data_IF_975827080392
#
_entry.id   IF_975827080392
#
_cell.length_a   1.000
_cell.length_b   1.000
_cell.length_c   1.000
_cell.angle_alpha   90.00
_cell.angle_beta   90.00
_cell.angle_gamma   90.00
#
_symmetry.space_group_name_H-M   'P 1'
#
loop_
_entity.id
_entity.type
_entity.pdbx_description
1 polymer ?
#
# COMPACT_ATOMS: atom_id res chain seq x y z
N UNK A 1 15.51 -7.05 7.46
CA UNK A 1 16.40 -5.79 6.74
C UNK A 1 15.87 -4.72 7.81
N UNK A 2 16.52 -4.14 8.40
CA UNK A 2 15.72 -2.75 9.13
C UNK A 2 16.86 -1.47 8.45
N UNK A 3 15.98 -0.43 7.76
CA UNK A 3 15.89 0.77 7.09
C UNK A 3 15.79 1.50 8.01
N UNK A 4 16.52 3.30 7.03
CA UNK A 4 15.97 4.51 7.75
C UNK A 4 15.45 5.40 6.36
N UNK A 5 14.43 6.51 6.36
CA UNK A 5 14.60 7.19 5.59
C UNK A 5 15.79 8.52 5.90
N UNK A 6 16.53 9.01 5.07
CA UNK A 6 17.04 10.31 5.27
C UNK A 6 16.16 11.17 5.75
N UNK A 7 15.75 11.50 4.54
CA UNK A 7 14.15 12.51 4.93
C UNK A 7 13.34 12.64 6.11
N UNK A 8 12.90 13.09 7.20
CA UNK A 8 12.40 12.48 7.87
C UNK A 8 10.77 13.40 7.62
N UNK A 9 10.86 14.00 6.70
CA UNK A 9 9.27 15.18 6.45
C UNK A 9 8.70 14.51 5.28
N UNK A 10 9.62 14.21 4.36
CA UNK A 10 8.93 13.90 2.71
C UNK A 10 9.91 12.27 2.64
N UNK A 11 8.75 11.42 2.30
CA UNK A 11 9.32 10.06 2.09
C UNK A 11 9.17 9.76 0.40
N UNK A 12 8.81 11.18 0.07
CA UNK A 12 8.54 11.21 -1.68
C UNK A 12 9.94 11.83 -2.43
N UNK A 13 10.81 11.87 -1.37
CA UNK A 13 12.10 12.30 -1.86
C UNK A 13 13.30 12.61 -0.68
N UNK A 14 13.33 10.51 -0.87
CA UNK A 14 14.18 10.04 0.29
C UNK A 14 15.31 9.46 -0.55
N UNK A 15 15.74 9.10 0.32
CA UNK A 15 17.21 7.48 0.43
C UNK A 15 16.61 6.57 1.32
N UNK A 16 16.61 5.80 1.49
CA UNK A 16 16.37 4.36 2.27
C UNK A 16 17.29 3.65 2.79
N UNK A 17 18.11 4.20 3.53
CA UNK A 17 19.58 3.92 4.15
C UNK A 17 19.06 2.67 4.91
N UNK A 18 20.34 1.15 4.67
CA UNK A 18 20.97 0.33 5.59
C UNK A 18 20.56 1.11 7.18
N UNK A 19 20.37 0.29 8.07
CA UNK A 19 20.36 0.86 9.20
C UNK A 19 21.81 0.08 10.43
N UNK A 20 22.69 -1.19 9.30
CA UNK A 20 24.06 -1.47 9.72
C UNK A 20 25.29 -0.85 9.39
N UNK A 21 24.69 -0.23 8.38
CA UNK A 21 26.04 0.29 7.65
C UNK A 21 25.49 1.63 7.00
N UNK A 22 24.72 2.54 7.02
CA UNK A 22 24.29 3.61 6.68
C UNK A 22 24.54 3.87 4.95
N UNK A 23 24.60 2.60 4.34
CA UNK A 23 24.58 2.77 2.44
C UNK A 23 23.35 2.76 2.21
N UNK A 24 22.75 3.63 1.37
CA UNK A 24 22.13 3.55 0.54
C UNK A 24 21.80 2.59 -0.27
N UNK A 25 20.19 1.52 0.04
CA UNK A 25 19.30 1.06 -0.43
C UNK A 25 19.12 0.90 -1.42
N UNK A 26 18.08 2.26 -1.57
CA UNK A 26 17.09 2.75 -2.31
C UNK A 26 16.94 4.58 -2.80
N UNK A 27 16.92 4.57 -3.59
CA UNK A 27 16.72 6.68 -3.80
C UNK A 27 15.16 6.55 -4.26
N UNK A 28 14.53 7.35 -3.67
CA UNK A 28 12.94 7.98 -3.88
C UNK A 28 12.91 9.19 -4.52
N UNK A 29 12.51 9.22 -5.95
CA UNK A 29 12.29 10.54 -6.46
C UNK A 29 10.76 10.68 -7.11
N UNK A 30 9.96 12.22 -6.75
CA UNK A 30 8.77 11.98 -7.12
C UNK A 30 9.03 13.41 -7.67
N UNK A 31 8.58 13.34 -8.52
CA UNK A 31 8.44 14.81 -10.17
C UNK A 31 6.86 15.30 -9.60
N UNK A 32 6.53 16.65 -9.98
CA UNK A 32 5.98 17.43 -9.87
C UNK A 32 5.50 18.34 -11.08
N UNK A 33 4.07 18.19 -11.43
CA UNK A 33 3.55 19.12 -12.21
C UNK A 33 2.42 20.03 -11.59
N UNK A 34 2.30 21.54 -12.17
CA UNK A 34 1.22 21.85 -12.03
C UNK A 34 -0.36 22.04 -11.16
N UNK A 35 -0.32 19.85 -11.17
CA UNK A 35 -1.65 19.61 -11.12
C UNK A 35 -1.39 18.64 -10.37
N UNK A 36 0.41 18.44 -9.22
CA UNK A 36 0.15 17.53 -8.33
C UNK A 36 1.16 16.59 -8.71
N UNK A 37 1.20 15.48 -7.88
CA UNK A 37 2.30 14.22 -8.27
C UNK A 37 2.04 13.86 -9.89
N UNK A 38 2.91 13.60 -10.47
CA UNK A 38 2.82 12.91 -11.72
C UNK A 38 3.63 11.31 -11.41
N UNK A 39 5.23 10.69 -11.20
CA UNK A 39 5.49 10.16 -11.07
C UNK A 39 6.66 9.58 -9.84
N UNK A 40 6.63 8.71 -8.87
CA UNK A 40 7.13 8.10 -7.91
C UNK A 40 8.09 7.41 -8.71
N UNK A 41 9.63 7.56 -8.59
CA UNK A 41 10.34 6.15 -9.02
C UNK A 41 11.31 5.91 -7.71
N UNK A 42 11.18 4.39 -7.52
CA UNK A 42 12.01 4.02 -6.66
C UNK A 42 13.34 2.92 -7.70
N UNK A 43 14.66 4.01 -7.16
CA UNK A 43 15.95 3.31 -7.88
C UNK A 43 16.83 2.86 -6.57
N UNK A 44 17.27 1.76 -7.41
CA UNK A 44 18.01 0.95 -6.96
C UNK A 44 19.41 1.41 -6.93
N UNK A 45 20.30 1.84 -5.41
CA UNK A 45 21.71 2.48 -5.53
C UNK A 45 22.82 1.87 -5.78
N UNK A 46 22.29 0.33 -5.96
CA UNK A 46 23.93 -0.22 -6.65
C UNK A 46 23.16 -0.97 -7.57
N UNK A 47 22.30 -0.78 -9.19
CA UNK A 47 22.43 -1.55 -9.97
C UNK A 47 23.34 -2.52 -10.35
N UNK A 48 23.08 -3.59 -11.08
CA UNK A 48 24.20 -4.29 -11.63
C UNK A 48 24.60 -3.48 -12.85
N UNK A 49 25.74 -3.94 -13.38
CA UNK A 49 26.03 -3.44 -14.67
C UNK A 49 25.11 -3.95 -15.58
N UNK A 50 24.81 -3.03 -16.38
CA UNK A 50 23.73 -2.69 -17.10
C UNK A 50 22.17 -2.78 -17.23
N UNK A 51 21.30 -3.01 -15.66
CA UNK A 51 20.40 -3.31 -15.63
C UNK A 51 20.36 -1.41 -15.26
N UNK A 52 18.98 -1.31 -15.38
CA UNK A 52 18.32 -0.05 -15.33
C UNK A 52 18.09 0.11 -13.65
N UNK A 53 18.53 1.74 -13.40
CA UNK A 53 18.54 1.97 -12.07
C UNK A 53 17.09 1.73 -11.16
N UNK A 54 16.28 2.13 -12.20
CA UNK A 54 14.22 1.94 -11.97
C UNK A 54 14.18 0.75 -11.44
N UNK A 55 13.96 0.56 -10.23
CA UNK A 55 13.23 -1.18 -9.81
C UNK A 55 11.62 -1.12 -10.14
N UNK A 56 11.32 0.15 -9.46
CA UNK A 56 9.81 0.53 -9.56
C UNK A 56 9.20 1.82 -9.49
N UNK A 57 8.02 1.95 -9.89
CA UNK A 57 7.65 3.39 -10.10
C UNK A 57 6.37 3.23 -9.34
N UNK A 58 5.10 4.45 -9.17
CA UNK A 58 3.88 4.80 -8.88
C UNK A 58 3.76 6.02 -10.08
N UNK A 59 2.99 5.80 -10.60
CA UNK A 59 2.22 6.50 -11.78
C UNK A 59 0.70 6.95 -11.70
N UNK A 60 1.01 8.29 -10.61
CA UNK A 60 -0.25 8.92 -9.56
C UNK A 60 -1.58 8.96 -10.59
N UNK A 61 -1.30 9.85 -12.18
CA UNK A 61 -2.40 10.31 -12.74
C UNK A 61 -3.50 8.67 -13.61
N UNK A 62 -2.33 8.04 -13.84
CA UNK A 62 -3.23 6.67 -14.23
C UNK A 62 -3.43 5.94 -13.19
N UNK A 63 -2.73 5.85 -12.26
CA UNK A 63 -3.15 4.64 -10.99
C UNK A 63 -2.64 3.33 -11.14
N UNK A 64 -1.40 3.53 -11.70
CA UNK A 64 -0.74 1.99 -11.94
C UNK A 64 0.77 2.24 -11.19
N UNK A 65 0.73 1.20 -10.83
CA UNK A 65 2.56 0.57 -10.78
C UNK A 65 3.26 -0.27 -11.52
N UNK A 66 4.36 0.00 -11.51
CA UNK A 66 5.59 -0.80 -11.99
C UNK A 66 6.70 -1.47 -11.09
N UNK A 67 6.75 -2.65 -11.47
CA UNK A 67 7.78 -3.04 -10.40
C UNK A 67 8.24 -4.15 -11.61
N UNK A 68 9.98 -3.86 -11.62
CA UNK A 68 10.93 -4.42 -12.86
C UNK A 68 10.27 -4.64 -14.00
N UNK A 69 10.00 -3.01 -14.60
CA UNK A 69 9.03 -3.37 -15.76
C UNK A 69 8.06 -3.59 -16.43
N UNK A 70 7.16 -4.03 -15.26
CA UNK A 70 5.88 -4.95 -15.27
C UNK A 70 4.79 -4.15 -14.58
N UNK A 71 3.95 -3.20 -15.54
CA UNK A 71 3.08 -2.58 -15.31
C UNK A 71 1.40 -3.07 -14.59
N UNK A 72 1.10 -2.89 -13.48
CA UNK A 72 -0.64 -3.00 -13.34
C UNK A 72 -1.03 -2.04 -12.66
N UNK A 73 -2.84 -1.91 -12.69
CA UNK A 73 -4.02 -1.09 -12.38
C UNK A 73 -3.55 -1.21 -11.06
N UNK A 74 -3.75 -0.06 -9.85
CA UNK A 74 -3.52 -0.30 -8.77
C UNK A 74 -5.34 -1.02 -8.33
N UNK A 75 -6.27 -0.97 -8.97
CA UNK A 75 -7.46 -1.43 -8.98
C UNK A 75 -7.26 -3.20 -9.45
N UNK A 76 -6.19 -3.95 -9.59
CA UNK A 76 -5.63 -4.85 -10.15
C UNK A 76 -5.20 -5.75 -9.13
N UNK A 77 -4.27 -5.32 -8.38
CA UNK A 77 -3.49 -5.20 -7.37
C UNK A 77 -4.32 -5.44 -6.09
N UNK A 78 -5.27 -4.11 -5.89
CA UNK A 78 -5.57 -3.51 -4.03
C UNK A 78 -7.24 -4.36 -4.22
N UNK A 79 -7.62 -5.20 -3.03
CA UNK A 79 -8.71 -6.00 -3.32
C UNK A 79 -9.19 -5.45 -1.78
N UNK A 80 -10.85 -5.24 -1.74
CA UNK A 80 -11.64 -5.11 -0.39
C UNK A 80 -11.74 -6.43 1.09
N UNK A 81 -11.20 -7.27 0.04
CA UNK A 81 -11.40 -8.57 0.57
C UNK A 81 -10.63 -9.73 0.18
N UNK A 82 -10.14 -10.42 1.12
CA UNK A 82 -8.93 -11.24 0.91
C UNK A 82 -9.57 -12.02 -0.39
N UNK A 83 -9.04 -11.66 -1.30
CA UNK A 83 -9.33 -12.85 -2.60
C UNK A 83 -8.44 -14.10 -1.86
N UNK A 84 -9.10 -14.93 -1.54
CA UNK A 84 -8.56 -16.31 -1.62
C UNK A 84 -9.36 -17.22 -2.64
N UNK A 85 -8.75 -17.67 -3.69
CA UNK A 85 -8.54 -18.52 -4.58
C UNK A 85 -10.08 -19.71 -4.15
N UNK A 86 -11.21 -18.76 -4.62
CA UNK A 86 -12.27 -19.64 -4.25
C UNK A 86 -12.22 -21.16 -5.07
N UNK A 87 -11.61 -22.22 -4.41
CA UNK A 87 -11.80 -23.52 -4.81
C UNK A 87 -12.49 -23.75 -6.46
N UNK A 88 -11.97 -23.42 -7.46
CA UNK A 88 -12.56 -23.53 -8.91
C UNK A 88 -13.25 -24.58 -8.54
N UNK A 89 -14.70 -24.38 -8.48
CA UNK A 89 -15.62 -26.10 -8.21
C UNK A 89 -14.79 -27.04 -9.49
N UNK A 90 -14.09 -28.12 -8.96
CA UNK A 90 -13.24 -28.87 -9.84
C UNK A 90 -14.29 -29.50 -10.41
N UNK A 91 -14.72 -29.11 -11.71
CA UNK A 91 -15.93 -29.54 -12.72
C UNK A 91 -15.35 -31.18 -12.68
N UNK A 92 -16.47 -31.73 -11.87
CA UNK A 92 -16.43 -33.14 -12.07
C UNK A 92 -16.49 -32.78 -13.46
N UNK A 93 -15.45 -33.25 -14.39
CA UNK A 93 -15.93 -33.80 -15.42
C UNK A 93 -16.18 -35.50 -14.90
N UNK A 94 -17.44 -35.01 -15.54
CA UNK A 94 -18.94 -36.40 -15.30
C UNK A 94 -18.46 -36.84 -16.76
N UNK A 95 -17.67 -37.72 -17.05
CA UNK A 95 -17.49 -38.37 -18.45
C UNK A 95 -18.98 -38.69 -18.75
N UNK A 96 -19.02 -37.78 -19.75
CA UNK A 96 -20.62 -37.80 -20.84
C UNK A 96 -19.96 -38.81 -21.46
N UNK A 97 -20.85 -40.15 -21.32
CA UNK A 97 -20.69 -40.87 -22.42
C UNK A 97 -20.89 -40.38 -23.68
N UNK A 98 -19.41 -41.21 -24.80
CA UNK A 98 -19.21 -41.27 -26.17
C UNK A 98 -20.60 -41.65 -26.78
N UNK A 99 -21.44 -40.48 -26.94
CA UNK A 99 -22.91 -40.77 -28.67
C UNK A 99 -22.33 -39.89 -29.74
N UNK A 100 -21.72 -40.64 -30.90
CA UNK A 100 -21.81 -40.55 -32.21
C UNK A 100 -23.06 -39.94 -32.78
N UNK A 101 -22.71 -38.94 -33.81
CA UNK A 101 -23.29 -38.64 -34.75
C UNK A 101 -22.50 -37.21 -35.21
N UNK A 102 -21.79 -37.73 -36.35
CA UNK A 102 -22.21 -37.21 -37.55
C UNK A 102 -22.06 -36.26 -38.48
N UNK A 103 -21.02 -35.88 -39.34
CA UNK A 103 -21.11 -35.57 -40.53
C UNK A 103 -21.56 -33.53 -40.66
N UNK A 104 -20.73 -32.91 -40.85
CA UNK A 104 -21.16 -32.42 -42.38
C UNK A 104 -19.98 -31.06 -42.58
N UNK A 105 -19.60 -31.39 -43.37
CA UNK A 105 -18.33 -30.24 -44.56
C UNK A 105 -19.14 -28.60 -44.55
N UNK A 106 -18.41 -27.83 -44.66
CA UNK A 106 -18.37 -26.72 -45.91
C UNK A 106 -17.57 -25.39 -45.02
N UNK A 107 -16.13 -25.59 -45.94
CA UNK A 107 -15.80 -24.55 -46.84
C UNK A 107 -16.47 -23.80 -47.03
N UNK A 108 -15.89 -22.16 -46.29
CA UNK A 108 -15.49 -21.21 -47.29
C UNK A 108 -14.16 -19.97 -47.17
N UNK A 109 -13.81 -19.78 -48.16
CA UNK A 109 -12.16 -18.61 -48.32
C UNK A 109 -13.12 -17.20 -48.62
N UNK A 110 -12.67 -16.57 -47.67
CA UNK A 110 -12.46 -15.02 -48.38
C UNK A 110 -11.22 -13.93 -47.13
N UNK A 111 -10.31 -13.99 -48.17
CA UNK A 111 -9.25 -12.54 -48.68
C UNK A 111 -9.24 -11.27 -48.10
N UNK A 112 -7.92 -11.84 -48.20
CA UNK A 112 -6.95 -10.26 -48.35
C UNK A 112 -8.24 -8.52 -48.64
N UNK A 113 -7.75 -7.97 -47.60
CA UNK A 113 -8.23 -6.22 -48.10
C UNK A 113 -6.20 -5.50 -47.30
N UNK A 114 -5.87 -5.37 -48.34
CA UNK A 114 -4.71 -4.17 -48.59
C UNK A 114 -5.32 -2.61 -48.65
N UNK A 115 -4.47 -2.26 -48.13
CA UNK A 115 -4.49 -0.63 -48.68
C UNK A 115 -4.32 0.84 -47.24
N UNK A 116 -3.32 1.50 -47.22
CA UNK A 116 -3.18 2.85 -47.26
C UNK A 116 -3.96 3.33 -45.82
N UNK A 117 -2.86 4.07 -45.42
CA UNK A 117 -1.76 4.70 -45.56
C UNK A 117 -2.48 5.94 -45.66
N UNK A 118 -1.77 6.96 -44.73
CA UNK A 118 -1.64 8.57 -44.82
C UNK A 118 -0.68 9.21 -43.85
N UNK A 119 0.53 9.73 -44.10
CA UNK A 119 1.21 10.67 -43.61
C UNK A 119 0.82 11.65 -43.41
N UNK A 120 0.91 12.10 -41.96
CA UNK A 120 0.63 13.82 -41.48
C UNK A 120 2.11 14.50 -41.72
N UNK A 121 2.93 15.28 -41.40
CA UNK A 121 3.74 15.93 -41.41
C UNK A 121 3.16 17.30 -40.60
N UNK A 122 3.41 17.20 -39.57
CA UNK A 122 3.03 18.45 -39.04
C UNK A 122 3.79 19.96 -37.75
N UNK A 123 4.40 20.75 -39.01
CA UNK A 123 4.71 21.96 -38.63
C UNK A 123 4.90 21.76 -37.20
N UNK A 124 6.35 21.81 -37.20
CA UNK A 124 7.46 22.91 -36.00
C UNK A 124 6.61 24.72 -36.59
N UNK A 125 7.21 25.24 -35.04
CA UNK A 125 6.37 26.80 -35.03
C UNK A 125 7.59 26.67 -33.90
N UNK A 126 8.62 27.65 -34.31
CA UNK A 126 8.95 28.52 -33.14
C UNK A 126 8.56 29.78 -33.61
N UNK A 127 8.59 30.21 -32.44
CA UNK A 127 7.59 31.29 -31.59
C UNK A 127 8.74 31.52 -30.38
N UNK A 128 9.79 32.61 -30.56
CA UNK A 128 10.37 33.73 -29.83
C UNK A 128 9.18 35.00 -29.35
N UNK A 129 9.12 34.74 -28.00
CA UNK A 129 8.93 36.05 -27.71
C UNK A 129 9.40 36.23 -26.45
N UNK A 130 10.39 37.48 -26.97
CA UNK A 130 11.27 37.91 -26.16
C UNK A 130 10.21 39.20 -25.14
N UNK A 131 10.97 39.10 -23.58
CA UNK A 131 10.94 40.77 -23.13
C UNK A 131 9.98 42.50 -22.91
N UNK A 132 9.74 42.29 -22.28
CA UNK A 132 9.11 43.53 -21.32
C UNK A 132 9.41 43.78 -20.01
N UNK A 133 9.82 44.43 -19.23
CA UNK A 133 10.30 45.47 -18.69
C UNK A 133 8.93 45.39 -16.96
N UNK A 134 9.62 45.77 -15.93
CA UNK A 134 9.65 46.77 -14.68
C UNK A 134 8.72 47.60 -14.45
N UNK A 135 8.78 47.60 -13.35
CA UNK A 135 8.54 48.02 -12.25
C UNK A 135 7.11 49.37 -11.97
N UNK A 136 6.11 49.24 -11.45
CA UNK A 136 5.34 50.10 -10.61
C UNK A 136 5.05 50.07 -8.98
N UNK A 137 5.23 50.43 -7.93
CA UNK A 137 4.84 51.46 -7.09
C UNK A 137 3.48 50.94 -6.27
N UNK A 138 4.29 50.63 -5.04
CA UNK A 138 3.60 51.34 -3.82
C UNK A 138 2.24 51.75 -3.66
N UNK A 139 1.74 51.09 -2.38
CA UNK A 139 0.74 51.29 -1.19
C UNK A 139 -0.65 51.37 -1.18
N UNK A 140 -0.77 51.30 0.17
CA UNK A 140 -1.88 51.28 1.02
C UNK A 140 -3.25 50.52 0.77
N UNK A 141 -4.13 50.14 1.43
CA UNK A 141 -4.29 50.62 3.31
C UNK A 141 -5.22 48.83 3.70
N UNK A 142 -4.88 49.04 5.28
CA UNK A 142 -5.36 47.54 5.66
C UNK A 142 -6.93 47.84 5.86
N UNK A 143 -7.99 46.79 6.22
CA UNK A 143 -9.19 46.91 6.31
C UNK A 143 -8.84 46.03 7.81
N UNK A 144 -9.94 47.02 8.86
CA UNK A 144 -9.99 46.69 10.12
C UNK A 144 -11.01 45.47 10.23
N UNK A 145 -9.93 44.81 11.40
CA UNK A 145 -11.55 43.66 12.05
C UNK A 145 -11.84 43.67 13.31
N UNK A 146 -13.05 44.68 13.31
CA UNK A 146 -13.54 44.45 14.56
C UNK A 146 -14.97 43.23 14.79
N UNK A 147 -14.72 42.72 15.07
CA UNK A 147 -15.55 41.99 16.19
C UNK A 147 -15.52 40.38 17.03
N UNK A 148 -15.14 40.74 18.62
CA UNK A 148 -14.93 39.53 18.75
C UNK A 148 -16.61 38.94 19.83
N UNK A 149 -16.98 37.49 19.18
CA UNK A 149 -17.71 36.64 19.68
C UNK A 149 -17.29 36.07 20.97
N UNK A 150 -17.63 36.08 22.19
CA UNK A 150 -17.48 35.42 23.53
C UNK A 150 -17.79 34.08 23.18
N UNK A 151 -16.69 33.08 23.36
CA UNK A 151 -17.10 31.82 23.30
C UNK A 151 -17.40 31.42 24.06
N UNK A 152 -18.90 30.63 25.02
CA UNK A 152 -19.18 30.07 26.10
C UNK A 152 -18.47 28.82 25.62
N UNK A 153 -17.85 27.97 26.96
CA UNK A 153 -17.17 26.92 27.31
C UNK A 153 -18.66 26.41 27.75
N UNK A 154 -19.48 25.41 26.78
CA UNK A 154 -20.68 24.13 26.57
C UNK A 154 -19.55 22.77 26.35
N UNK A 155 -18.85 22.16 27.59
CA UNK A 155 -18.95 21.34 27.68
C UNK A 155 -19.15 20.08 26.81
N UNK A 156 -18.25 19.23 26.60
CA UNK A 156 -18.09 17.66 26.19
C UNK A 156 -18.81 16.47 25.53
N UNK A 157 -20.23 16.59 25.90
CA UNK A 157 -21.28 15.76 25.70
C UNK A 157 -21.48 15.94 24.12
N UNK A 158 -21.32 16.76 23.04
CA UNK A 158 -22.22 16.78 21.45
C UNK A 158 -21.17 16.49 20.73
N UNK A 159 -20.54 15.39 20.90
CA UNK A 159 -19.14 14.42 19.92
C UNK A 159 -20.60 13.72 19.36
N UNK A 160 -21.05 12.81 19.90
CA UNK A 160 -21.69 11.58 19.42
C UNK A 160 -22.88 11.62 18.23
N UNK A 161 -23.93 12.88 18.15
CA UNK A 161 -24.50 13.13 16.83
C UNK A 161 -23.88 13.68 15.99
N UNK A 162 -22.93 14.13 16.13
CA UNK A 162 -22.24 14.85 14.70
C UNK A 162 -21.67 13.65 13.41
N UNK A 163 -21.78 12.80 13.17
CA UNK A 163 -21.02 11.28 12.67
C UNK A 163 -20.17 11.54 12.85
N UNK A 164 -19.19 12.20 13.82
CA UNK A 164 -17.56 12.09 13.79
C UNK A 164 -17.41 10.24 13.85
N UNK A 165 -17.96 10.14 15.35
CA UNK A 165 -17.25 9.01 15.32
C UNK A 165 -17.20 7.95 14.13
N UNK A 166 -18.22 7.77 13.16
CA UNK A 166 -18.30 7.24 11.56
C UNK A 166 -17.24 7.66 10.80
N UNK A 167 -16.64 9.33 10.95
CA UNK A 167 -15.70 9.87 10.18
C UNK A 167 -14.52 9.41 10.42
N UNK A 168 -13.98 9.21 12.39
CA UNK A 168 -13.14 8.21 12.72
C UNK A 168 -12.80 7.31 12.34
N UNK A 169 -13.92 6.40 12.40
CA UNK A 169 -14.25 5.34 12.05
C UNK A 169 -13.52 4.18 10.59
N UNK A 170 -13.92 5.94 9.64
CA UNK A 170 -13.76 5.94 7.87
C UNK A 170 -12.05 6.31 8.08
N UNK A 171 -11.45 7.47 8.47
CA UNK A 171 -9.99 7.05 9.19
C UNK A 171 -9.39 6.15 9.43
N UNK A 172 -9.40 4.88 10.50
CA UNK A 172 -8.93 3.96 11.23
C UNK A 172 -9.54 2.56 10.26
N UNK A 173 -8.25 2.17 10.03
CA UNK A 173 -8.24 0.92 9.38
C UNK A 173 -9.25 0.20 8.50
N UNK A 174 -9.49 1.34 7.05
CA UNK A 174 -9.68 0.46 6.07
C UNK A 174 -8.58 -0.46 5.42
N UNK A 175 -8.62 -1.35 5.78
CA UNK A 175 -7.57 -2.74 5.96
C UNK A 175 -8.07 -2.77 4.22
N UNK A 176 -6.63 -3.28 3.27
CA UNK A 176 -6.69 -3.19 2.47
C UNK A 176 -5.69 -4.57 2.09
N UNK A 177 -5.88 -5.22 1.17
CA UNK A 177 -5.08 -6.56 0.77
C UNK A 177 -4.98 -6.09 -0.69
N UNK A 178 -3.03 -6.65 -0.82
CA UNK A 178 -2.15 -6.42 -1.90
C UNK A 178 -1.97 -7.15 -2.41
N UNK A 179 -1.95 -7.65 -3.64
CA UNK A 179 -1.48 -8.85 -4.27
C UNK A 179 -0.89 -8.45 -5.64
N UNK A 180 0.59 -8.62 -6.06
CA UNK A 180 1.17 -8.34 -7.14
C UNK A 180 0.66 -9.02 -8.05
N UNK A 181 0.61 -10.16 -7.95
CA UNK A 181 0.22 -11.46 -8.53
C UNK A 181 -0.32 -12.53 -8.47
N UNK A 182 -0.99 -13.83 -8.72
CA UNK A 182 -1.49 -15.08 -8.85
C UNK A 182 -0.41 -16.07 -8.28
N UNK A 183 0.92 -15.89 -8.28
CA UNK A 183 1.98 -16.39 -8.20
C UNK A 183 2.74 -15.84 -6.64
N UNK A 184 2.78 -14.73 -6.15
CA UNK A 184 3.22 -13.95 -5.15
C UNK A 184 2.07 -13.91 -4.21
N UNK A 185 3.03 -13.45 -2.90
CA UNK A 185 1.69 -13.91 -1.41
C UNK A 185 1.06 -12.59 -1.54
N UNK A 186 -0.05 -12.47 -0.97
CA UNK A 186 -0.53 -11.30 -0.84
C UNK A 186 -0.79 -10.92 0.55
N UNK A 187 -0.59 -9.37 1.01
CA UNK A 187 -0.81 -9.11 1.94
C UNK A 187 -1.54 -7.81 2.52
N UNK A 188 -2.02 -8.30 3.63
CA UNK A 188 -2.92 -6.99 4.48
C UNK A 188 -2.18 -6.04 5.20
N UNK A 189 -2.74 -4.57 4.87
CA UNK A 189 -2.22 -3.37 5.13
C UNK A 189 -3.31 -2.79 5.54
N UNK A 190 -2.36 -2.93 6.65
CA UNK A 190 -3.41 -1.94 8.29
C UNK A 190 -2.15 -1.07 8.65
N UNK A 191 -3.26 0.19 9.04
CA UNK A 191 -2.04 1.19 9.96
C UNK A 191 -2.55 1.11 11.37
N UNK A 192 -1.88 1.08 12.12
CA UNK A 192 -1.95 0.48 13.97
C UNK A 192 -0.66 1.05 14.58
N UNK A 193 -1.14 2.01 15.45
CA UNK A 193 0.31 2.19 16.44
C UNK A 193 1.01 3.18 16.05
N UNK A 194 0.54 4.23 14.88
CA UNK A 194 1.41 5.04 14.20
C UNK A 194 2.26 4.09 13.36
N UNK A 195 1.86 3.20 12.80
CA UNK A 195 3.14 2.11 11.90
C UNK A 195 1.65 1.81 11.09
N UNK A 196 1.99 1.80 9.59
CA UNK A 196 2.07 0.69 8.30
C UNK A 196 2.46 -0.72 9.05
N UNK A 197 1.65 -1.93 8.97
CA UNK A 197 2.10 -3.26 8.42
C UNK A 197 1.14 -3.98 8.02
N UNK A 198 2.36 -4.36 7.03
CA UNK A 198 1.95 -5.47 6.31
C UNK A 198 2.24 -6.79 6.86
N UNK A 199 1.28 -7.25 6.63
CA UNK A 199 1.04 -8.99 7.27
C UNK A 199 0.78 -10.07 5.82
N UNK A 200 1.47 -11.29 5.81
CA UNK A 200 1.57 -11.76 4.95
C UNK A 200 0.41 -12.65 5.20
N UNK A 201 -0.37 -13.14 3.99
CA UNK A 201 -1.50 -13.73 4.28
C UNK A 201 -1.20 -15.43 4.01
N UNK A 202 -0.89 -16.08 4.79
CA UNK A 202 -0.29 -17.65 4.36
C UNK A 202 -1.83 -18.19 3.85
N UNK A 203 -1.85 -18.86 2.95
CA UNK A 203 -2.49 -19.90 2.33
C UNK A 203 -2.62 -21.24 3.15
N UNK A 204 -3.56 -21.18 4.35
CA UNK A 204 -3.46 -22.16 5.58
C UNK A 204 -4.22 -23.66 4.72
N UNK A 205 -4.11 -23.45 3.40
CA UNK A 205 -4.34 -24.44 2.61
C UNK A 205 -4.19 -26.31 2.68
N UNK A 206 -3.60 -26.39 3.93
CA UNK A 206 -2.75 -27.95 3.67
C UNK A 206 -2.65 -27.99 5.02
N UNK A 207 -3.64 -27.68 6.07
CA UNK A 207 -3.89 -27.90 7.40
C UNK A 207 -5.44 -28.86 7.65
N UNK A 208 -6.16 -28.79 6.80
CA UNK A 208 -7.42 -29.61 7.04
C UNK A 208 -7.61 -31.21 6.27
N UNK A 209 -6.25 -31.58 6.26
CA UNK A 209 -6.36 -33.06 6.12
C UNK A 209 -5.09 -33.87 7.15
N UNK A 210 -4.51 -32.98 8.26
CA UNK A 210 -4.91 -33.36 9.66
C UNK A 210 -5.97 -34.02 10.47
N UNK A 211 -6.00 -35.77 9.78
CA UNK A 211 -6.95 -36.19 10.24
C UNK A 211 -6.65 -36.63 11.67
N UNK A 212 -7.33 -36.12 12.60
CA UNK A 212 -6.97 -36.40 14.45
C UNK A 212 -7.52 -37.72 14.08
N UNK A 213 -6.72 -38.53 14.63
CA UNK A 213 -6.45 -39.89 14.72
C UNK A 213 -7.80 -40.21 16.26
N UNK A 214 -9.42 -40.08 15.66
CA UNK A 214 -9.95 -40.23 16.58
C UNK A 214 -9.62 -42.08 17.23
N UNK A 215 -9.18 -41.72 18.82
CA UNK A 215 -8.85 -43.36 19.24
C UNK A 215 -7.79 -42.92 20.85
N UNK A 216 -8.23 -42.12 21.48
CA UNK A 216 -7.57 -42.91 23.11
C UNK A 216 -8.67 -42.45 23.99
N UNK A 217 -10.09 -43.12 24.43
CA UNK A 217 -10.39 -43.20 25.66
C UNK A 217 -9.12 -43.60 26.60
N UNK A 218 -8.89 -42.95 27.36
CA UNK A 218 -8.33 -43.00 28.87
C UNK A 218 -9.07 -42.34 30.12
N UNK A 219 -9.41 -43.09 30.11
CA UNK A 219 -10.13 -42.43 31.55
C UNK A 219 -9.02 -42.59 32.58
N UNK A 220 -8.46 -41.39 33.71
CA UNK A 220 -7.78 -41.95 34.84
C UNK A 220 -7.97 -41.30 35.90
N UNK A 221 -8.96 -41.39 36.41
CA UNK A 221 -8.68 -40.75 37.42
C UNK A 221 -6.99 -40.24 38.75
N UNK A 222 -6.90 -39.10 39.06
CA UNK A 222 -7.07 -38.79 40.70
C UNK A 222 -6.31 -37.39 40.31
N UNK A 223 -6.59 -36.98 41.77
CA UNK A 223 -6.74 -35.68 42.09
C UNK A 223 -5.11 -34.83 42.40
N UNK A 224 -5.32 -33.62 42.88
CA UNK A 224 -4.40 -32.96 43.62
C UNK A 224 -4.70 -31.65 43.78
N UNK A 225 -5.36 -30.85 44.75
CA UNK A 225 -5.97 -29.81 45.45
C UNK A 225 -4.27 -29.16 45.73
N UNK A 226 -4.17 -28.55 44.82
CA UNK A 226 -3.04 -26.87 45.43
C UNK A 226 -3.63 -25.86 44.50
N UNK A 227 -4.21 -25.00 45.49
CA UNK A 227 -4.63 -23.93 45.43
C UNK A 227 -3.48 -22.71 45.68
N UNK A 228 -2.71 -22.49 44.86
CA UNK A 228 -1.93 -21.23 44.41
C UNK A 228 -3.06 -19.67 43.61
N UNK A 229 -3.34 -19.25 44.24
CA UNK A 229 -4.20 -17.85 43.85
C UNK A 229 -3.24 -16.55 43.50
N UNK A 230 -2.63 -17.06 42.14
CA UNK A 230 -2.16 -15.63 41.68
C UNK A 230 -1.80 -15.76 40.26
N UNK A 231 -3.00 -16.43 39.88
CA UNK A 231 -3.64 -16.54 38.35
C UNK A 231 -4.08 -14.97 37.66
N UNK A 232 -3.03 -14.29 37.57
CA UNK A 232 -3.53 -12.90 36.87
C UNK A 232 -2.79 -12.82 35.23
N UNK A 233 -3.72 -13.32 34.64
CA UNK A 233 -4.29 -13.06 33.53
C UNK A 233 -2.91 -12.87 32.24
N UNK A 234 -2.21 -13.93 32.11
CA UNK A 234 -1.16 -13.78 31.02
C UNK A 234 -1.68 -14.07 29.52
N UNK A 235 -2.93 -14.28 29.07
CA UNK A 235 -3.41 -14.34 27.99
C UNK A 235 -3.47 -13.05 27.12
N UNK A 236 -2.98 -12.16 27.53
CA UNK A 236 -2.88 -10.81 26.45
C UNK A 236 -1.44 -10.86 26.09
N UNK A 237 -0.28 -11.69 26.23
CA UNK A 237 0.61 -11.65 25.39
C UNK A 237 1.22 -12.65 24.35
N UNK A 238 0.27 -13.94 24.16
CA UNK A 238 0.58 -14.35 23.29
C UNK A 238 0.00 -13.78 21.67
N UNK A 239 -1.15 -13.02 21.71
CA UNK A 239 -1.65 -12.08 20.53
C UNK A 239 -0.59 -11.75 19.62
N UNK A 240 0.58 -10.85 20.45
CA UNK A 240 1.23 -10.07 19.88
C UNK A 240 2.48 -10.80 19.20
N UNK A 241 2.83 -11.90 19.53
CA UNK A 241 3.81 -12.91 18.96
C UNK A 241 3.27 -13.60 17.62
N UNK A 242 2.04 -13.72 17.53
CA UNK A 242 1.71 -14.13 16.14
C UNK A 242 1.78 -13.74 15.13
N UNK A 243 1.64 -11.91 15.50
CA UNK A 243 1.48 -11.03 14.43
C UNK A 243 2.75 -10.53 13.97
N UNK A 244 3.74 -10.79 14.84
CA UNK A 244 4.67 -10.54 14.65
C UNK A 244 5.41 -11.69 13.49
N UNK A 245 4.89 -12.37 14.06
CA UNK A 245 5.55 -13.78 13.05
C UNK A 245 4.76 -13.46 11.55
N UNK A 246 3.84 -13.10 11.47
CA UNK A 246 3.07 -12.78 9.75
C UNK A 246 3.59 -11.38 9.58
N UNK A 247 4.58 -10.45 10.18
CA UNK A 247 4.67 -9.15 9.92
C UNK A 247 5.86 -9.38 8.45
N UNK A 248 5.20 -9.39 7.82
CA UNK A 248 6.02 -9.36 6.20
C UNK A 248 7.27 -7.57 6.08
N UNK A 249 6.51 -6.62 6.58
CA UNK A 249 7.36 -5.24 6.55
C UNK A 249 6.19 -4.61 7.49
N UNK A 250 7.34 -3.63 8.37
CA UNK A 250 5.84 -2.33 8.90
C UNK A 250 6.83 -1.32 8.81
N UNK A 251 6.35 -0.29 8.96
CA UNK A 251 6.71 1.13 8.50
C UNK A 251 6.04 2.44 9.22
N UNK A 252 6.87 2.75 10.51
CA UNK A 252 6.92 3.71 11.64
C UNK A 252 6.93 4.76 10.94
N UNK A 253 5.88 5.87 11.12
CA UNK A 253 6.26 7.12 10.45
C UNK A 253 5.59 8.20 11.96
N UNK A 254 6.51 8.82 12.18
CA UNK A 254 6.48 10.23 13.73
C UNK A 254 5.23 10.87 12.93
N UNK A 255 4.08 11.20 13.71
CA UNK A 255 2.78 11.71 13.29
C UNK A 255 3.06 13.06 13.35
N UNK A 256 3.59 13.25 13.80
CA UNK A 256 4.38 15.52 13.95
C UNK A 256 5.62 15.86 14.08
N UNK A 257 5.61 16.63 13.70
CA UNK A 257 6.96 17.26 13.96
C UNK A 257 6.89 17.97 14.85
N UNK A 258 7.35 17.88 16.31
CA UNK A 258 7.73 18.34 17.81
C UNK A 258 8.42 19.60 17.40
N UNK A 259 7.73 20.94 17.39
CA UNK A 259 8.40 21.77 17.49
C UNK A 259 9.60 22.25 18.44
N UNK A 260 9.64 21.27 19.31
CA UNK A 260 11.05 21.38 20.00
C UNK A 260 11.93 20.13 20.40
N UNK A 261 11.35 19.37 19.72
CA UNK A 261 12.08 17.78 19.60
C UNK A 261 12.41 17.26 18.50
N UNK A 262 13.76 16.34 18.17
CA UNK A 262 14.71 16.12 17.19
C UNK A 262 13.53 15.09 16.76
N UNK A 263 12.56 15.19 15.63
CA UNK A 263 11.45 14.28 15.02
C UNK A 263 12.42 12.77 14.59
N UNK A 264 11.97 12.17 15.52
CA UNK A 264 12.84 10.83 15.10
C UNK A 264 12.24 10.25 13.53
N UNK A 265 13.22 9.02 13.16
CA UNK A 265 13.76 9.17 11.67
C UNK A 265 12.60 8.03 11.44
N UNK A 266 11.95 8.33 9.94
CA UNK A 266 11.39 6.92 9.77
C UNK A 266 11.68 5.55 9.52
N UNK A 267 11.21 4.88 10.29
CA UNK A 267 11.80 3.48 9.84
C UNK A 267 11.05 2.31 9.44
N UNK A 268 11.95 1.37 8.39
CA UNK A 268 11.06 0.60 7.87
C UNK A 268 11.88 -0.73 8.10
N UNK A 269 10.99 -1.73 8.49
CA UNK A 269 11.74 -3.22 8.81
C UNK A 269 10.47 -3.55 7.82
N UNK A 270 11.58 -4.80 7.15
CA UNK A 270 10.79 -6.15 6.52
C UNK A 270 11.56 -7.82 7.16
N UNK A 271 10.94 -8.19 6.76
CA UNK A 271 11.53 -9.63 6.95
C UNK A 271 11.84 -10.24 6.39
N UNK A 272 12.66 -11.22 6.35
CA UNK A 272 13.80 -12.07 5.53
C UNK A 272 12.78 -12.79 3.96
N UNK A 273 11.50 -13.48 4.26
CA UNK A 273 10.72 -13.71 3.41
C UNK A 273 9.98 -12.83 2.36
N UNK A 274 10.15 -11.79 2.87
CA UNK A 274 9.33 -10.74 2.41
C UNK A 274 10.05 -9.98 1.37
N UNK A 275 11.76 -10.08 2.05
CA UNK A 275 12.68 -8.93 1.11
C UNK A 275 13.05 -10.09 -0.03
N UNK A 276 12.84 -11.42 0.03
CA UNK A 276 13.62 -11.95 -1.47
C UNK A 276 12.48 -12.33 -2.91
N UNK A 277 11.00 -11.83 -2.63
CA UNK A 277 10.03 -11.81 -3.53
C UNK A 277 9.45 -10.58 -3.74
N UNK A 278 8.79 -10.13 -2.77
CA UNK A 278 8.12 -8.75 -2.46
C UNK A 278 8.64 -7.79 -2.09
N UNK A 279 10.47 -7.19 -1.85
CA UNK A 279 10.99 -6.10 -1.47
C UNK A 279 10.62 -5.20 -2.58
N UNK A 280 10.43 -4.77 -3.72
CA UNK A 280 10.46 -3.38 -4.17
C UNK A 280 8.95 -3.43 -4.40
N UNK A 281 7.91 -4.49 -4.18
CA UNK A 281 6.66 -4.25 -4.03
C UNK A 281 6.06 -3.47 -2.87
N UNK A 282 6.25 -3.85 -1.67
CA UNK A 282 5.81 -3.85 -0.49
C UNK A 282 6.10 -2.21 -0.22
N UNK A 283 7.68 -1.73 -0.87
CA UNK A 283 8.26 -0.46 -0.64
C UNK A 283 7.26 0.61 -1.23
N UNK A 284 6.79 0.41 -2.79
CA UNK A 284 5.71 0.82 -3.52
C UNK A 284 4.79 0.80 -2.50
N UNK A 285 3.91 0.18 -2.18
CA UNK A 285 2.62 -0.17 -1.33
C UNK A 285 2.31 1.08 -0.48
N UNK A 286 3.63 0.91 0.59
CA UNK A 286 4.11 1.33 1.53
C UNK A 286 4.21 3.31 1.41
N UNK A 287 4.75 2.96 0.57
CA UNK A 287 4.60 4.71 0.10
C UNK A 287 3.61 5.47 -0.68
N UNK A 288 2.98 4.41 -1.24
CA UNK A 288 1.72 4.98 -2.06
C UNK A 288 0.67 4.69 -0.43
N UNK A 289 0.59 4.07 0.38
CA UNK A 289 -0.64 3.85 1.59
C UNK A 289 -0.24 5.49 2.49
N UNK A 290 1.20 5.76 2.59
CA UNK A 290 1.41 6.87 3.60
C UNK A 290 1.05 8.47 2.91
N UNK A 291 1.15 8.43 1.61
CA UNK A 291 0.93 9.53 0.47
C UNK A 291 -0.60 9.64 0.82
N UNK A 292 -1.66 8.91 0.44
CA UNK A 292 -2.80 8.83 0.35
C UNK A 292 -3.52 9.06 1.63
N UNK A 293 -2.23 8.68 2.54
CA UNK A 293 -2.95 9.05 4.18
C UNK A 293 -2.53 10.79 4.11
N UNK A 294 -1.80 11.20 3.90
CA UNK A 294 -1.09 12.77 4.10
C UNK A 294 -2.36 13.49 3.07
N UNK A 295 -2.64 12.89 1.88
CA UNK A 295 -3.44 13.79 0.90
C UNK A 295 -4.74 13.47 1.52
N UNK A 296 -5.49 12.60 2.95
CA UNK A 296 -6.56 12.78 3.10
C UNK A 296 -6.38 13.62 4.20
N UNK A 297 -5.10 13.63 4.99
CA UNK A 297 -5.21 14.62 5.85
C UNK A 297 -5.26 15.88 5.42
N UNK A 298 -4.95 16.32 4.56
CA UNK A 298 -4.81 18.05 4.27
C UNK A 298 -5.97 18.05 3.62
N UNK A 299 -7.05 17.57 2.51
CA UNK A 299 -8.06 17.99 2.16
C UNK A 299 -9.38 18.01 2.95
N UNK A 300 -9.13 17.60 4.49
CA UNK A 300 -10.26 18.04 5.66
C UNK A 300 -9.84 19.23 6.54
N UNK A 301 -8.62 20.15 6.38
CA UNK A 301 -8.26 21.12 6.92
C UNK A 301 -9.30 22.38 5.90
N UNK A 302 -10.25 22.39 5.19
CA UNK A 302 -10.98 23.07 4.41
C UNK A 302 -10.48 24.58 4.94
N UNK A 303 -9.43 25.22 4.48
CA UNK A 303 -9.16 26.73 4.27
C UNK A 303 -10.57 27.70 3.78
#
# INVERSE_FOLDING_TARGET
MEATFDNKTNLLSANIRSSVDSSILYTITTSHNLWGRTITLLKDANPALGDSPAVGAIYWRERLFEVHGHRKSISDIKHRQPVFPRAQPRVQQQHAAKVHRRSQSHVSQKSNRDEKGKGGQGKEKDQDQEKVKEDIVKAKSAPQWTTCFPLVRRSSAILGQLGLVEWWRSMTCNTRFWRWSADRMAYEMAYHREQWQALAILDNSDDENEKIPEGRNHQGSTGSDYSDASGFDSDYEKVDEEQDERTAASLYIPYRPHLFHKTKPTVLRMGSAALLQDEVFLLLVMIYSETKRQDSTNSSGGW
#
